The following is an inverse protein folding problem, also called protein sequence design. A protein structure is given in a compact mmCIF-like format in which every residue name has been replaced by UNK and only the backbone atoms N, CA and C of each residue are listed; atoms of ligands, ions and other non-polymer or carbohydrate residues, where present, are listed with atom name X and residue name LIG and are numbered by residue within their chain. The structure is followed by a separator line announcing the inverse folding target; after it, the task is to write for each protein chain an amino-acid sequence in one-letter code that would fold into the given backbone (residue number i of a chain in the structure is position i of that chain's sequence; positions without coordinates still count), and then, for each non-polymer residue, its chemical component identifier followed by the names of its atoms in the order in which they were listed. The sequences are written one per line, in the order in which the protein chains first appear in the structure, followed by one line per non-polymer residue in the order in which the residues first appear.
data_IF_480586855622
#
_entry.id   IF_480586855622
#
_cell.length_a   1.000
_cell.length_b   1.000
_cell.length_c   1.000
_cell.angle_alpha   90.00
_cell.angle_beta   90.00
_cell.angle_gamma   90.00
#
_symmetry.space_group_name_H-M   'P 1'
#
loop_
_entity.id
_entity.type
_entity.pdbx_description
1 polymer ?
#
# COMPACT_ATOMS: atom_id res chain seq x y z
N UNK A 1 2.70 8.62 -19.36
CA UNK A 1 3.64 8.08 -19.09
C UNK A 1 4.06 7.64 -17.64
N UNK A 2 3.81 6.84 -17.06
CA UNK A 2 4.64 6.40 -15.49
C UNK A 2 5.94 6.64 -15.47
N UNK A 3 6.21 7.54 -14.81
CA UNK A 3 8.12 7.09 -14.28
C UNK A 3 8.14 5.52 -13.48
N UNK A 4 9.06 5.01 -14.46
CA UNK A 4 9.71 3.80 -13.74
C UNK A 4 10.54 3.72 -12.48
N UNK A 5 10.01 3.37 -11.55
CA UNK A 5 10.86 3.11 -10.71
C UNK A 5 12.21 2.70 -10.66
N UNK A 6 12.60 3.68 -10.18
CA UNK A 6 14.50 3.01 -9.86
C UNK A 6 14.88 2.80 -8.33
N UNK A 7 15.38 1.65 -8.21
CA UNK A 7 15.96 0.77 -6.90
C UNK A 7 17.30 0.49 -7.19
N UNK A 8 17.75 1.15 -5.64
CA UNK A 8 18.99 0.84 -5.21
C UNK A 8 19.81 -0.21 -5.95
N UNK A 9 20.97 -0.71 -5.70
CA UNK A 9 21.41 -2.21 -5.92
C UNK A 9 21.18 -3.39 -4.83
N UNK A 10 21.34 -2.30 -3.78
CA UNK A 10 20.66 -3.47 -2.56
C UNK A 10 18.96 -3.56 -2.70
N UNK A 11 18.40 -2.43 -3.01
CA UNK A 11 16.77 -2.98 -2.79
C UNK A 11 16.47 -4.18 -4.39
N UNK A 12 17.16 -3.90 -5.50
CA UNK A 12 17.05 -4.36 -6.69
C UNK A 12 17.57 -6.12 -6.39
N UNK A 13 18.63 -6.10 -5.46
CA UNK A 13 19.09 -7.72 -5.34
C UNK A 13 17.92 -8.04 -4.56
N UNK A 14 17.06 -7.49 -3.42
CA UNK A 14 16.23 -8.36 -2.69
C UNK A 14 15.09 -8.05 -3.31
N UNK A 15 14.74 -7.58 -4.51
CA UNK A 15 13.91 -7.93 -5.16
C UNK A 15 13.98 -8.89 -6.02
N UNK A 16 15.01 -9.18 -7.25
CA UNK A 16 15.51 -10.32 -7.32
C UNK A 16 15.27 -11.62 -6.73
N UNK A 17 15.75 -11.89 -5.46
CA UNK A 17 15.92 -12.54 -4.64
C UNK A 17 14.31 -13.13 -4.81
N UNK A 18 13.66 -12.14 -4.48
CA UNK A 18 11.90 -12.80 -3.88
C UNK A 18 11.73 -12.93 -5.63
N UNK A 19 12.16 -12.39 -6.62
CA UNK A 19 11.54 -12.99 -7.73
C UNK A 19 10.42 -12.01 -8.09
N UNK A 20 10.62 -10.80 -7.92
CA UNK A 20 9.14 -10.10 -7.81
C UNK A 20 9.56 -9.26 -8.98
N UNK A 21 7.93 -9.07 -10.05
CA UNK A 21 8.52 -8.10 -11.16
C UNK A 21 7.91 -6.83 -10.41
N UNK A 22 8.29 -5.82 -11.74
CA UNK A 22 7.53 -4.44 -11.48
C UNK A 22 6.18 -4.42 -11.05
N UNK A 23 5.22 -4.92 -11.88
CA UNK A 23 3.75 -5.27 -11.65
C UNK A 23 3.34 -5.92 -10.13
N UNK A 24 4.04 -6.17 -9.24
CA UNK A 24 4.32 -6.37 -8.13
C UNK A 24 4.53 -5.70 -6.86
N UNK A 25 4.67 -4.85 -7.08
CA UNK A 25 5.34 -3.60 -6.49
C UNK A 25 4.36 -2.61 -6.77
N UNK A 26 3.55 -1.74 -5.77
CA UNK A 26 2.70 -0.93 -6.03
C UNK A 26 3.89 -0.08 -5.21
N UNK A 27 4.16 1.37 -5.76
CA UNK A 27 4.92 2.91 -5.32
C UNK A 27 4.08 3.77 -4.67
N UNK A 28 4.36 3.86 -3.34
CA UNK A 28 3.43 4.96 -2.31
C UNK A 28 3.92 5.49 -1.67
N UNK A 29 3.87 7.40 -2.14
CA UNK A 29 4.30 8.36 -1.31
C UNK A 29 3.96 7.97 0.00
N UNK A 30 4.72 8.51 1.04
CA UNK A 30 4.25 8.39 2.48
C UNK A 30 5.12 9.66 3.42
N UNK A 31 4.13 10.32 4.12
CA UNK A 31 5.27 11.34 5.07
C UNK A 31 6.12 10.40 6.28
N UNK A 32 6.45 11.43 6.90
CA UNK A 32 8.01 10.34 7.76
C UNK A 32 7.18 9.81 9.18
N UNK A 33 6.30 10.25 9.44
CA UNK A 33 6.17 9.68 10.57
C UNK A 33 5.19 8.95 10.26
N UNK A 34 3.97 8.31 9.66
CA UNK A 34 3.19 7.62 9.36
C UNK A 34 4.38 6.11 8.87
N UNK A 35 5.44 5.87 8.11
CA UNK A 35 6.48 5.70 7.90
C UNK A 35 7.04 5.32 8.97
N UNK A 36 7.92 5.61 9.96
CA UNK A 36 8.46 5.49 11.05
C UNK A 36 7.47 4.50 11.99
N UNK A 37 5.85 4.09 12.11
CA UNK A 37 5.33 3.58 12.73
C UNK A 37 4.84 2.61 12.13
N UNK A 38 4.92 2.48 10.70
CA UNK A 38 5.08 0.90 10.01
C UNK A 38 6.38 0.39 10.18
N UNK A 39 7.40 1.06 10.00
CA UNK A 39 8.41 0.35 10.21
C UNK A 39 8.83 -0.48 11.90
N UNK A 40 7.98 0.76 12.79
CA UNK A 40 7.93 -0.19 14.20
C UNK A 40 6.70 -0.87 14.45
N UNK A 41 6.33 -1.60 13.78
CA UNK A 41 4.90 -2.41 13.76
C UNK A 41 3.89 -1.98 14.57
N UNK A 42 3.89 -0.61 14.65
CA UNK A 42 2.46 0.85 15.58
C UNK A 42 1.43 0.84 14.14
N UNK A 43 1.78 0.50 13.06
CA UNK A 43 0.52 1.23 11.90
C UNK A 43 0.91 -0.22 10.91
N UNK A 44 -0.28 -1.13 10.31
CA UNK A 44 -0.23 -2.20 10.24
C UNK A 44 -1.08 -2.30 8.80
N UNK A 45 -2.18 -0.77 9.08
CA UNK A 45 -2.54 -0.74 7.91
C UNK A 45 -2.76 0.61 7.25
N UNK A 46 -2.72 0.44 5.76
CA UNK A 46 -2.38 1.62 4.89
C UNK A 46 -3.59 2.14 4.84
N UNK A 47 -4.25 3.91 4.80
CA UNK A 47 -5.36 4.25 4.31
C UNK A 47 -5.27 4.98 3.40
N UNK A 48 -6.01 5.23 2.31
CA UNK A 48 -5.74 5.61 1.02
C UNK A 48 -7.11 6.58 0.41
N UNK A 49 -7.55 7.51 -0.08
CA UNK A 49 -9.03 8.06 -0.58
C UNK A 49 -9.21 7.07 -1.38
N UNK A 50 -10.48 6.75 -1.16
CA UNK A 50 -11.48 5.89 -2.15
C UNK A 50 -11.15 6.65 -3.69
N UNK A 51 -10.86 6.61 -4.41
CA UNK A 51 -10.36 7.68 -5.60
C UNK A 51 -10.43 6.81 -6.90
N UNK A 52 -10.84 7.30 -8.20
CA UNK A 52 -9.83 6.41 -9.36
C UNK A 52 -8.81 6.41 -9.09
N UNK A 53 -7.70 7.56 -8.73
CA UNK A 53 -6.44 7.39 -8.84
C UNK A 53 -6.24 6.19 -8.10
N UNK A 54 -6.04 5.92 -6.68
CA UNK A 54 -5.98 5.03 -5.65
C UNK A 54 -6.33 3.62 -6.34
N UNK A 55 -7.45 3.72 -6.90
CA UNK A 55 -8.26 2.26 -7.48
C UNK A 55 -7.44 1.58 -8.08
N UNK A 56 -6.92 2.43 -9.19
CA UNK A 56 -6.59 1.94 -10.26
C UNK A 56 -4.59 1.40 -10.21
N UNK A 57 -4.49 1.73 -8.76
CA UNK A 57 -2.96 1.18 -8.54
C UNK A 57 -3.05 -0.30 -7.95
N UNK A 58 -4.23 -0.56 -7.50
CA UNK A 58 -4.71 -2.36 -6.93
C UNK A 58 -5.86 -2.93 -8.32
N UNK A 59 -5.93 -2.45 -8.80
CA UNK A 59 -7.10 -3.12 -9.74
C UNK A 59 -6.80 -2.72 -11.58
N UNK A 60 -7.15 -3.61 -12.17
CA UNK A 60 -6.86 -2.83 -13.63
C UNK A 60 -9.20 -2.60 -13.92
N UNK A 61 -9.11 -1.69 -14.88
CA UNK A 61 -10.39 -0.82 -15.33
C UNK A 61 -9.85 -0.77 -16.82
N UNK A 62 -11.63 -1.49 -17.67
CA UNK A 62 -11.12 -0.98 -18.89
C UNK A 62 -11.53 0.50 -19.25
N UNK A 63 -11.42 1.03 -20.84
CA UNK A 63 -11.71 2.17 -21.18
C UNK A 63 -12.99 2.57 -20.45
N UNK A 64 -13.84 1.99 -20.50
CA UNK A 64 -15.13 2.21 -19.96
C UNK A 64 -15.24 2.76 -18.37
N UNK A 65 -14.22 2.60 -17.91
CA UNK A 65 -13.59 2.23 -16.29
C UNK A 65 -14.64 1.36 -15.70
N UNK A 66 -15.13 0.50 -16.27
CA UNK A 66 -15.56 -0.69 -15.54
C UNK A 66 -14.23 -1.85 -14.92
N UNK A 67 -14.23 -2.04 -13.69
CA UNK A 67 -13.27 -3.09 -12.97
C UNK A 67 -13.24 -4.41 -13.83
N UNK A 68 -11.96 -5.21 -14.40
CA UNK A 68 -11.67 -6.00 -14.43
C UNK A 68 -11.03 -7.03 -14.05
N UNK A 69 -10.14 -6.95 -13.10
CA UNK A 69 -9.38 -7.52 -12.54
C UNK A 69 -8.53 -6.90 -11.16
N UNK A 70 -7.81 -7.23 -9.79
CA UNK A 70 -6.95 -6.83 -9.22
C UNK A 70 -5.60 -6.85 -9.93
N UNK A 71 -4.77 -6.08 -9.95
CA UNK A 71 -3.33 -6.20 -10.11
C UNK A 71 -2.47 -7.12 -8.88
N UNK A 72 -1.96 -8.10 -9.72
CA UNK A 72 -0.83 -8.69 -8.69
C UNK A 72 -0.34 -8.32 -8.11
N UNK A 73 -0.07 -7.17 -6.98
CA UNK A 73 0.26 -6.54 -5.85
C UNK A 73 0.50 -7.50 -5.20
N UNK A 74 2.06 -7.47 -4.55
CA UNK A 74 2.06 -8.18 -3.47
C UNK A 74 3.20 -7.65 -2.12
N UNK A 75 3.49 -6.49 -2.68
CA UNK A 75 4.16 -5.37 -2.11
C UNK A 75 4.56 -4.36 -2.17
N UNK A 76 4.43 -3.22 -1.16
CA UNK A 76 4.24 -1.95 -1.54
C UNK A 76 5.91 -1.14 -1.15
N UNK A 77 6.52 -0.58 -2.19
CA UNK A 77 7.87 0.44 -2.08
C UNK A 77 7.03 1.90 -1.24
N UNK A 78 7.21 1.69 -0.08
CA UNK A 78 7.23 3.28 0.72
C UNK A 78 8.01 4.54 0.26
N UNK A 79 8.10 5.57 -0.20
CA UNK A 79 9.00 6.54 -0.36
C UNK A 79 8.56 7.93 0.28
N UNK A 80 9.54 8.46 1.22
CA UNK A 80 9.42 9.48 2.04
C UNK A 80 9.40 10.32 1.16
N UNK A 81 8.25 11.31 0.59
CA UNK A 81 7.75 12.40 -0.27
C UNK A 81 8.92 13.10 -0.76
N UNK A 82 9.34 13.66 0.45
CA UNK A 82 9.80 14.97 0.59
C UNK A 82 11.24 14.40 -0.08
N UNK A 83 11.77 12.93 0.15
CA UNK A 83 13.19 12.92 -0.39
C UNK A 83 13.36 12.42 -1.79
N UNK A 84 14.52 12.68 -2.09
CA UNK A 84 15.12 11.91 -3.53
C UNK A 84 16.10 11.01 -3.40
N UNK A 85 16.27 10.08 -4.13
CA UNK A 85 17.05 8.73 -4.58
C UNK A 85 18.71 9.76 -4.69
N UNK A 86 19.90 8.88 -4.00
CA UNK A 86 19.86 7.91 -3.39
C UNK A 86 19.49 7.81 -2.21
N UNK A 87 19.43 9.07 -1.69
CA UNK A 87 18.82 9.63 -0.01
C UNK A 87 17.66 9.47 0.76
N UNK A 88 16.77 9.21 -0.31
CA UNK A 88 15.35 8.50 0.11
C UNK A 88 15.53 7.50 1.10
N UNK A 89 14.79 8.22 1.77
CA UNK A 89 14.28 7.01 2.92
C UNK A 89 12.67 6.17 2.60
N UNK A 90 13.27 4.83 2.43
CA UNK A 90 12.29 3.97 1.57
C UNK A 90 12.31 2.60 2.61
N UNK A 91 10.81 1.77 2.38
CA UNK A 91 10.69 0.36 2.82
C UNK A 91 9.81 -0.03 1.71
N UNK A 92 10.43 -1.45 1.76
CA UNK A 92 9.56 -2.47 0.67
C UNK A 92 8.86 -3.10 1.73
N UNK A 93 7.74 -3.51 1.60
CA UNK A 93 6.74 -3.84 2.74
C UNK A 93 5.68 -5.07 2.42
N UNK A 94 5.61 -5.97 2.60
CA UNK A 94 4.78 -7.26 2.27
C UNK A 94 2.92 -6.24 2.41
N UNK A 95 2.10 -6.98 1.15
CA UNK A 95 0.81 -6.08 1.14
C UNK A 95 -0.07 -7.70 0.95
N UNK A 96 -0.95 -7.96 2.40
CA UNK A 96 -1.30 -9.08 2.79
C UNK A 96 -2.83 -9.03 1.91
N UNK A 97 -3.67 -7.71 1.71
CA UNK A 97 -4.99 -8.02 1.11
C UNK A 97 -5.20 -6.11 1.56
N UNK A 98 -6.17 -6.01 0.02
CA UNK A 98 -6.53 -4.83 0.36
C UNK A 98 -8.19 -4.59 0.33
N UNK A 99 -8.93 -3.66 0.96
CA UNK A 99 -10.04 -3.58 1.06
C UNK A 99 -10.97 -2.03 0.52
N UNK A 100 -11.62 -2.45 -0.46
CA UNK A 100 -12.69 -1.05 -0.65
C UNK A 100 -13.61 -0.84 0.43
N UNK A 101 -13.51 0.52 1.46
CA UNK A 101 -14.46 0.62 2.34
C UNK A 101 -15.44 2.24 2.16
N UNK A 102 -16.48 0.96 1.38
CA UNK A 102 -17.68 2.02 0.69
C UNK A 102 -18.61 2.39 2.40
N UNK A 103 -19.65 3.00 1.97
CA UNK A 103 -20.91 3.43 2.57
C UNK A 103 -21.33 2.01 3.70
N UNK A 104 -21.85 1.31 2.33
CA UNK A 104 -21.82 0.07 2.68
C UNK A 104 -20.90 -0.67 2.44
N UNK A 105 -20.83 -1.73 3.49
CA UNK A 105 -19.66 -3.03 3.48
C UNK A 105 -20.05 -4.13 2.88
N UNK A 106 -19.11 -4.97 2.13
CA UNK A 106 -19.54 -6.13 1.55
C UNK A 106 -19.49 -6.92 2.77
N UNK A 107 -19.81 -8.48 3.10
CA UNK A 107 -18.82 -8.98 4.22
C UNK A 107 -18.78 -8.15 5.29
N UNK A 108 -19.82 -7.57 6.26
CA UNK A 108 -19.32 -7.13 7.64
C UNK A 108 -18.57 -8.08 8.76
N UNK A 109 -19.08 -9.26 8.33
CA UNK A 109 -18.63 -10.11 9.37
C UNK A 109 -17.33 -10.70 9.33
N UNK A 110 -16.43 -10.37 8.17
CA UNK A 110 -15.11 -11.40 7.47
C UNK A 110 -14.28 -11.05 8.17
N UNK A 111 -13.64 -11.46 9.16
CA UNK A 111 -12.54 -11.07 9.81
C UNK A 111 -11.13 -10.48 9.30
N UNK A 112 -11.02 -10.58 8.07
CA UNK A 112 -10.35 -9.27 7.63
C UNK A 112 -11.13 -7.88 8.07
N UNK A 113 -12.41 -8.08 7.25
CA UNK A 113 -13.49 -6.59 7.39
C UNK A 113 -13.09 -5.91 8.78
N UNK A 114 -13.24 -7.06 10.02
CA UNK A 114 -13.33 -6.68 11.19
C UNK A 114 -11.97 -6.08 11.60
N UNK A 115 -10.71 -6.80 10.79
CA UNK A 115 -9.36 -6.08 11.27
C UNK A 115 -9.32 -4.71 10.85
N UNK A 116 -9.77 -4.68 9.51
CA UNK A 116 -9.41 -3.11 8.84
C UNK A 116 -10.36 -2.25 9.47
N UNK A 117 -11.91 -2.53 9.91
CA UNK A 117 -12.62 -1.45 10.96
C UNK A 117 -11.75 -0.86 12.10
N UNK A 118 -11.47 -2.09 12.91
CA UNK A 118 -10.73 -1.44 14.02
C UNK A 118 -9.37 -1.00 13.70
N UNK A 119 -8.64 -1.11 12.94
CA UNK A 119 -7.40 0.03 12.58
C UNK A 119 -8.39 1.53 12.21
N UNK A 120 -8.93 1.63 11.72
CA UNK A 120 -9.72 2.59 11.00
C UNK A 120 -10.29 3.21 12.35
N UNK A 121 -10.70 2.77 13.13
CA UNK A 121 -11.61 3.34 14.31
C UNK A 121 -9.96 3.86 15.18
N UNK A 122 -9.05 3.43 15.45
CA UNK A 122 -7.64 3.98 15.95
C UNK A 122 -7.30 5.15 15.32
N UNK A 123 -7.12 4.87 13.87
CA UNK A 123 -6.93 6.42 13.03
C UNK A 123 -7.66 7.26 13.37
N UNK A 124 -8.81 7.47 13.56
CA UNK A 124 -9.64 8.40 13.47
C UNK A 124 -10.70 8.29 12.83
N UNK A 125 -11.05 7.48 12.11
CA UNK A 125 -12.41 6.81 10.79
C UNK A 125 -13.37 6.49 11.62
N UNK A 126 -14.52 7.32 11.02
CA UNK A 126 -15.69 6.71 11.51
C UNK A 126 -16.52 6.06 10.79
N UNK A 127 -17.37 4.93 10.93
CA UNK A 127 -18.52 4.07 10.29
C UNK A 127 -18.46 4.39 9.25
N UNK A 128 -19.17 5.27 8.87
CA UNK A 128 -19.50 5.58 7.35
C UNK A 128 -18.42 6.63 6.85
N UNK A 129 -17.13 6.93 7.14
CA UNK A 129 -15.91 7.10 6.24
C UNK A 129 -16.08 5.91 5.30
N UNK A 130 -15.64 6.61 3.79
CA UNK A 130 -15.23 5.77 2.36
C UNK A 130 -13.56 5.76 2.87
N UNK A 131 -13.00 4.75 2.40
CA UNK A 131 -11.62 4.23 2.12
C UNK A 131 -11.14 3.53 1.48
N UNK A 132 -9.66 3.17 0.42
CA UNK A 132 -9.22 2.09 0.35
C UNK A 132 -7.96 1.70 1.21
N UNK A 133 -8.15 0.70 2.57
CA UNK A 133 -7.66 0.03 3.18
C UNK A 133 -6.60 -0.73 3.09
N UNK A 134 -5.24 -0.91 2.83
CA UNK A 134 -4.61 -1.54 2.78
C UNK A 134 -3.26 -2.53 3.51
N UNK A 135 -3.87 -3.76 3.93
CA UNK A 135 -3.12 -4.21 5.10
C UNK A 135 -1.69 -4.71 5.06
N UNK A 136 -0.55 -4.23 5.61
CA UNK A 136 0.80 -4.50 5.57
C UNK A 136 1.32 -6.20 6.21
N UNK A 137 1.87 -6.82 5.69
CA UNK A 137 2.96 -8.04 5.94
C UNK A 137 4.08 -7.30 6.70
N UNK A 138 4.94 -8.34 6.41
CA UNK A 138 6.51 -7.88 7.27
C UNK A 138 7.14 -6.76 6.22
N UNK A 139 7.82 -6.01 6.87
CA UNK A 139 8.91 -5.26 6.32
C UNK A 139 10.16 -6.03 5.88
N UNK A 140 10.22 -6.12 4.65
CA UNK A 140 11.60 -6.53 3.89
C UNK A 140 12.83 -6.23 3.89
N UNK A 141 12.81 -4.97 3.44
CA UNK A 141 13.99 -4.42 3.27
C UNK A 141 13.76 -2.82 3.70
N UNK A 142 14.87 -2.13 4.37
CA UNK A 142 14.99 -0.55 4.66
C UNK A 142 15.71 0.11 4.23
N UNK A 143 15.59 1.13 3.60
CA UNK A 143 17.07 1.88 3.11
C UNK A 143 17.17 3.22 3.23
N UNK A 144 17.96 3.54 4.05
CA UNK A 144 18.54 5.01 4.25
C UNK A 144 17.76 5.45 5.81
N UNK A 145 17.44 4.17 6.84
CA UNK A 145 16.36 4.29 7.87
C UNK A 145 16.98 3.46 8.79
#
# INVERSE_FOLDING_TARGET
MAKKIQYSPEMKKVIDELGLKDENIMYVNIIREPLERILRGEKTVEFRELSDFWLKKVANFNSKGEYINDKPITHILFQNGMDKPPLAKRALVEMKYNIDKEEEIENPDSPKTQYILKEAEKEGFAPDDTYLAIALGKVIFRENI
#
